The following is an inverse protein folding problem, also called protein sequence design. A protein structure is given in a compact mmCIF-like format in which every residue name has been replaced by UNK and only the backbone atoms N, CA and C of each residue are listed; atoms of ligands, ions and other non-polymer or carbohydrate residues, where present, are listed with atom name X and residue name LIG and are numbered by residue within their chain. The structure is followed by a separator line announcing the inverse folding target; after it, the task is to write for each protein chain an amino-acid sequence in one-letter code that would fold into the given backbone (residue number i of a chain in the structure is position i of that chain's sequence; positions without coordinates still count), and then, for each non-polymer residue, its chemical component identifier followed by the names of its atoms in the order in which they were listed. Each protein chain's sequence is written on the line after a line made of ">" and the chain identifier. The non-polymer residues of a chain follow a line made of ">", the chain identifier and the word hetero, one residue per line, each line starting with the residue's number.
data_IF_344417117978
#
_entry.id   IF_344417117978
#
_cell.length_a   1.000
_cell.length_b   1.000
_cell.length_c   1.000
_cell.angle_alpha   90.00
_cell.angle_beta   90.00
_cell.angle_gamma   90.00
#
_symmetry.space_group_name_H-M   'P 1'
#
loop_
_entity.id
_entity.type
_entity.pdbx_description
1 polymer ?
#
# COMPACT_ATOMS: atom_id res chain seq x y z
N UNK A 1 -37.37 37.84 -16.49
CA UNK A 1 -37.81 36.37 -16.52
C UNK A 1 -37.65 35.67 -15.41
N UNK A 2 -38.42 36.30 -14.66
CA UNK A 2 -40.18 36.01 -14.84
C UNK A 2 -40.50 34.66 -13.94
N UNK A 3 -41.07 34.93 -12.63
CA UNK A 3 -41.78 33.61 -12.07
C UNK A 3 -42.60 32.70 -12.85
N UNK A 4 -43.27 33.45 -13.92
CA UNK A 4 -44.29 32.35 -15.19
C UNK A 4 -43.25 31.36 -15.70
N UNK A 5 -41.84 31.17 -15.33
CA UNK A 5 -40.75 30.41 -16.35
C UNK A 5 -41.00 29.05 -14.85
N UNK A 6 -40.51 29.52 -13.49
CA UNK A 6 -40.78 28.27 -12.95
C UNK A 6 -42.00 27.73 -12.49
N UNK A 7 -43.07 28.22 -13.13
CA UNK A 7 -44.42 27.46 -12.85
C UNK A 7 -44.81 26.87 -14.13
N UNK A 8 -43.86 27.33 -15.02
CA UNK A 8 -44.57 26.19 -16.06
C UNK A 8 -43.73 24.99 -16.32
N UNK A 9 -42.48 25.04 -15.41
CA UNK A 9 -41.84 23.86 -15.50
C UNK A 9 -42.36 22.84 -14.78
N UNK A 10 -42.77 23.43 -13.35
CA UNK A 10 -43.65 22.73 -12.43
C UNK A 10 -45.02 21.87 -13.20
N UNK A 11 -46.11 22.98 -13.46
CA UNK A 11 -47.32 22.34 -14.61
C UNK A 11 -46.85 21.23 -15.52
N UNK A 12 -45.80 21.51 -16.22
CA UNK A 12 -45.22 20.80 -17.34
C UNK A 12 -45.23 18.91 -16.77
N UNK A 13 -45.04 18.85 -14.88
CA UNK A 13 -44.71 17.43 -14.74
C UNK A 13 -45.92 17.20 -14.20
N UNK A 14 -47.53 17.52 -14.33
CA UNK A 14 -48.09 17.13 -13.77
C UNK A 14 -49.32 16.51 -15.13
N UNK A 15 -48.57 16.24 -16.15
CA UNK A 15 -49.38 15.33 -17.24
C UNK A 15 -48.78 14.52 -17.73
N UNK A 16 -48.14 13.42 -16.69
CA UNK A 16 -47.53 12.21 -16.99
C UNK A 16 -49.42 11.35 -17.14
N UNK A 17 -48.87 11.02 -18.49
CA UNK A 17 -50.57 10.03 -18.84
C UNK A 17 -50.85 9.02 -17.90
N UNK A 18 -51.71 8.79 -17.26
CA UNK A 18 -52.18 7.43 -16.31
C UNK A 18 -51.62 6.76 -16.57
N UNK A 19 -50.47 5.90 -16.50
CA UNK A 19 -50.06 4.81 -17.14
C UNK A 19 -48.54 4.70 -17.22
N UNK A 20 -47.71 5.72 -17.67
CA UNK A 20 -46.54 5.76 -17.16
C UNK A 20 -45.81 4.92 -15.76
N UNK A 21 -45.66 3.43 -15.35
CA UNK A 21 -45.15 3.30 -14.25
C UNK A 21 -43.51 3.77 -14.41
N UNK A 22 -43.41 4.62 -12.77
CA UNK A 22 -42.31 5.06 -12.69
C UNK A 22 -41.19 4.14 -12.13
N UNK A 23 -41.11 2.69 -13.01
CA UNK A 23 -40.02 1.76 -12.60
C UNK A 23 -39.62 0.92 -13.98
N UNK A 24 -38.32 1.69 -14.14
CA UNK A 24 -37.05 1.32 -14.51
C UNK A 24 -36.07 2.31 -14.27
N UNK A 25 -36.28 3.48 -14.19
CA UNK A 25 -35.30 4.55 -13.83
C UNK A 25 -34.08 4.68 -12.70
N UNK A 26 -34.68 4.76 -10.97
CA UNK A 26 -34.38 4.78 -10.94
C UNK A 26 -33.12 3.66 -10.43
N UNK A 27 -33.28 2.46 -10.91
CA UNK A 27 -32.51 0.99 -10.92
C UNK A 27 -31.43 1.31 -12.01
N UNK A 28 -31.64 1.82 -13.37
CA UNK A 28 -30.33 2.19 -13.96
C UNK A 28 -29.68 3.21 -13.66
N UNK A 29 -29.89 4.41 -12.94
CA UNK A 29 -29.09 5.42 -12.55
C UNK A 29 -27.98 4.49 -11.27
N UNK A 30 -28.55 3.71 -10.60
CA UNK A 30 -27.63 2.89 -9.59
C UNK A 30 -27.38 2.06 -9.79
N UNK A 31 -27.00 1.21 -11.18
CA UNK A 31 -26.31 0.63 -11.70
C UNK A 31 -25.34 1.16 -12.77
N UNK A 32 -25.54 2.74 -12.66
CA UNK A 32 -24.30 3.32 -13.88
C UNK A 32 -23.49 3.74 -12.71
N UNK A 33 -23.56 4.62 -11.39
CA UNK A 33 -22.64 4.41 -10.15
C UNK A 33 -21.76 3.57 -9.79
N UNK A 34 -22.87 2.11 -9.73
CA UNK A 34 -21.85 0.97 -9.52
C UNK A 34 -20.90 0.58 -10.32
N UNK A 35 -21.00 1.13 -12.05
CA UNK A 35 -19.99 0.30 -13.00
C UNK A 35 -18.86 2.15 -13.06
N UNK A 36 -19.30 3.15 -13.06
CA UNK A 36 -18.52 4.00 -12.87
C UNK A 36 -17.49 3.94 -11.44
N UNK A 37 -18.28 3.73 -10.10
CA UNK A 37 -17.31 2.98 -9.25
C UNK A 37 -16.37 2.06 -9.24
N UNK A 38 -16.77 1.09 -10.12
CA UNK A 38 -15.91 -0.27 -10.65
C UNK A 38 -14.49 0.12 -11.44
N UNK A 39 -14.92 1.33 -12.19
CA UNK A 39 -14.35 1.86 -14.00
C UNK A 39 -12.86 2.75 -12.84
N UNK A 40 -13.53 3.15 -11.53
CA UNK A 40 -12.15 3.68 -10.88
C UNK A 40 -11.33 2.59 -9.81
N UNK A 41 -11.86 1.82 -9.18
CA UNK A 41 -11.03 1.05 -8.96
C UNK A 41 -10.47 -0.63 -9.69
N UNK A 42 -10.99 -0.82 -10.81
CA UNK A 42 -10.78 -1.39 -11.91
C UNK A 42 -8.83 -0.82 -12.40
N UNK A 43 -8.28 -0.92 -11.88
CA UNK A 43 -6.69 -0.90 -12.03
C UNK A 43 -6.87 -1.92 -13.06
N UNK A 44 -5.83 -1.78 -14.20
CA UNK A 44 -5.35 -2.98 -15.47
C UNK A 44 -4.64 -3.87 -14.62
N UNK A 45 -4.99 -5.09 -14.69
CA UNK A 45 -4.30 -5.94 -13.83
C UNK A 45 -2.55 -6.17 -14.05
N UNK A 46 -2.55 -5.43 -15.47
CA UNK A 46 -1.00 -5.29 -15.37
C UNK A 46 -0.35 -3.93 -14.83
N UNK A 47 -0.87 -3.13 -13.70
CA UNK A 47 0.25 -2.19 -12.99
C UNK A 47 -0.24 -2.87 -11.64
N UNK A 48 -1.61 -3.72 -11.40
CA UNK A 48 -1.26 -4.56 -9.98
C UNK A 48 0.11 -5.60 -10.24
N UNK A 49 0.23 -6.17 -11.19
CA UNK A 49 0.92 -7.11 -11.15
C UNK A 49 2.54 -5.93 -10.95
N UNK A 50 2.61 -5.06 -11.50
CA UNK A 50 4.38 -4.63 -11.91
C UNK A 50 4.18 -4.17 -10.69
N UNK A 51 3.44 -3.49 -9.57
CA UNK A 51 3.64 -2.85 -8.31
C UNK A 51 3.87 -3.91 -7.27
N UNK A 52 3.10 -4.80 -7.52
CA UNK A 52 3.58 -6.14 -6.57
C UNK A 52 5.18 -6.21 -6.67
N UNK A 53 5.40 -6.87 -8.15
CA UNK A 53 7.02 -6.88 -8.09
C UNK A 53 7.93 -6.51 -7.67
N UNK A 54 7.67 -4.67 -7.98
CA UNK A 54 8.22 -3.78 -7.62
C UNK A 54 8.62 -3.93 -6.41
N UNK A 55 7.46 -3.79 -5.41
CA UNK A 55 7.68 -3.60 -3.98
C UNK A 55 8.66 -4.58 -2.99
N UNK A 56 8.23 -6.19 -4.36
CA UNK A 56 9.41 -7.28 -3.41
C UNK A 56 11.13 -6.66 -3.78
N UNK A 57 10.95 -5.90 -4.93
CA UNK A 57 12.49 -5.83 -5.57
C UNK A 57 12.95 -4.28 -4.41
N UNK A 58 12.17 -3.92 -4.21
CA UNK A 58 12.86 -2.35 -3.67
C UNK A 58 12.64 -2.62 -2.19
N UNK A 59 12.06 -3.56 -1.61
CA UNK A 59 12.17 -4.25 0.00
C UNK A 59 13.25 -5.24 -0.25
N UNK A 60 13.99 -5.60 -1.49
CA UNK A 60 15.45 -6.65 -1.26
C UNK A 60 16.61 -5.27 -0.93
N UNK A 61 16.26 -4.18 -2.47
CA UNK A 61 17.00 -3.03 -2.54
C UNK A 61 17.91 -2.89 -0.94
N UNK A 62 17.08 -2.34 0.08
CA UNK A 62 17.45 -1.88 0.98
C UNK A 62 18.57 -2.75 2.08
N UNK A 63 18.04 -4.10 2.02
CA UNK A 63 19.23 -4.66 2.75
C UNK A 63 20.06 -4.94 2.12
N UNK A 64 20.19 -4.90 1.16
CA UNK A 64 21.59 -4.93 -0.01
C UNK A 64 22.40 -3.72 -0.33
N UNK A 65 22.11 -2.17 0.38
CA UNK A 65 22.88 -1.10 0.38
C UNK A 65 23.00 -0.98 2.11
N UNK A 66 22.59 -2.27 2.68
CA UNK A 66 23.41 -2.62 4.21
C UNK A 66 25.26 -3.26 3.73
N UNK A 67 25.31 -3.94 2.41
CA UNK A 67 26.32 -4.99 2.56
C UNK A 67 27.74 -3.93 2.55
N UNK A 68 27.78 -2.77 2.08
CA UNK A 68 29.06 -1.77 2.50
C UNK A 68 29.57 -1.98 4.00
N UNK A 69 28.63 -2.02 4.32
CA UNK A 69 28.83 -0.88 5.86
C UNK A 69 29.07 -3.37 6.93
N UNK A 70 28.62 -3.69 6.31
CA UNK A 70 28.78 -5.45 6.95
C UNK A 70 30.00 -5.62 6.28
N UNK A 71 30.40 -5.30 4.69
CA UNK A 71 31.63 -5.67 4.47
C UNK A 71 33.06 -4.76 5.78
N UNK A 72 32.60 -3.40 5.93
CA UNK A 72 33.69 -2.74 6.79
C UNK A 72 34.23 -3.67 7.96
N UNK A 73 32.61 -4.17 8.60
CA UNK A 73 33.12 -5.11 9.82
C UNK A 73 33.14 -6.39 9.75
N UNK A 74 33.15 -7.05 9.06
CA UNK A 74 33.36 -8.45 8.77
C UNK A 74 34.92 -8.50 7.80
N UNK A 75 34.81 -7.66 6.97
CA UNK A 75 36.24 -7.81 6.17
C UNK A 75 37.22 -6.78 7.00
N UNK A 76 37.18 -5.78 6.96
CA UNK A 76 38.24 -4.72 7.42
C UNK A 76 37.79 -5.30 8.90
N UNK A 77 37.18 -5.48 9.93
CA UNK A 77 37.60 -6.14 11.12
C UNK A 77 36.61 -4.75 11.98
N UNK A 78 36.51 -3.95 11.71
CA UNK A 78 36.25 -2.64 12.25
C UNK A 78 34.62 -1.72 12.46
N UNK A 79 33.99 -2.22 13.89
CA UNK A 79 32.85 -1.54 13.97
C UNK A 79 33.12 -0.45 14.36
N UNK A 80 34.26 0.35 14.55
CA UNK A 80 34.13 1.64 14.95
C UNK A 80 33.19 2.99 14.78
N UNK A 81 33.09 3.25 15.83
CA UNK A 81 32.29 4.49 15.52
C UNK A 81 30.35 3.81 15.11
N UNK A 82 29.99 2.74 14.76
CA UNK A 82 29.19 1.68 14.54
C UNK A 82 27.90 1.30 16.19
N UNK A 83 27.25 1.91 16.74
CA UNK A 83 26.02 2.12 17.27
C UNK A 83 25.27 0.65 17.65
N UNK A 84 25.38 -0.68 18.42
CA UNK A 84 25.28 -1.66 18.59
C UNK A 84 24.19 -1.66 18.96
N UNK A 85 23.13 -0.49 20.16
CA UNK A 85 22.18 0.28 20.05
C UNK A 85 21.39 0.55 19.24
N UNK A 86 21.57 1.07 17.94
CA UNK A 86 21.00 1.29 16.71
C UNK A 86 20.22 0.23 15.52
N UNK A 87 21.22 -0.54 15.76
CA UNK A 87 20.73 -2.16 15.19
C UNK A 87 20.21 -2.91 15.76
N UNK A 88 20.41 -2.70 17.18
CA UNK A 88 19.52 -3.80 18.07
C UNK A 88 18.30 -3.24 18.13
N UNK A 89 18.23 -2.01 17.90
CA UNK A 89 16.48 -0.88 18.10
C UNK A 89 16.03 -1.18 16.54
N UNK A 90 16.71 -1.60 15.38
CA UNK A 90 16.26 -1.49 14.43
C UNK A 90 15.81 -3.41 13.96
N UNK A 91 16.25 -4.46 14.85
CA UNK A 91 15.99 -5.69 14.76
C UNK A 91 14.51 -5.57 15.69
N UNK A 92 14.57 -4.82 16.66
CA UNK A 92 13.28 -5.06 17.59
C UNK A 92 11.77 -4.31 16.46
N UNK A 93 12.27 -3.01 15.81
CA UNK A 93 11.63 -2.42 15.31
C UNK A 93 10.80 -3.58 13.79
N UNK A 94 11.77 -3.50 13.36
CA UNK A 94 11.52 -4.83 12.32
C UNK A 94 10.80 -6.22 12.39
N UNK A 95 11.21 -6.68 13.61
CA UNK A 95 10.19 -7.66 14.24
C UNK A 95 8.96 -7.04 15.10
N UNK A 96 8.52 -6.23 15.17
CA UNK A 96 7.13 -5.39 14.76
C UNK A 96 6.53 -5.63 13.67
N UNK A 97 7.38 -4.78 12.67
CA UNK A 97 6.69 -4.55 11.72
C UNK A 97 6.20 -6.56 10.82
N UNK A 98 7.33 -6.91 11.08
CA UNK A 98 7.08 -8.35 10.27
C UNK A 98 6.10 -8.88 11.71
N UNK A 99 5.88 -9.40 12.39
CA UNK A 99 4.36 -9.11 13.51
C UNK A 99 3.62 -9.02 12.46
N UNK A 100 3.46 -7.33 12.34
CA UNK A 100 2.16 -6.77 11.90
C UNK A 100 1.98 -7.35 10.22
N UNK A 101 3.02 -7.59 9.70
CA UNK A 101 2.72 -8.11 8.08
C UNK A 101 2.30 -9.89 8.19
N UNK A 102 2.71 -9.87 9.10
CA UNK A 102 1.84 -11.78 9.48
C UNK A 102 0.69 -11.71 10.22
N UNK A 103 0.26 -11.00 10.80
CA UNK A 103 -1.35 -10.77 10.99
C UNK A 103 -2.01 -10.62 9.97
N UNK A 104 -1.62 -9.02 9.49
CA UNK A 104 -2.42 -8.61 8.13
C UNK A 104 -2.47 -9.53 7.04
N UNK A 105 -1.51 -10.20 6.69
CA UNK A 105 -1.47 -11.49 5.56
C UNK A 105 -0.51 -10.76 4.15
N UNK A 106 0.15 -9.34 5.12
CA UNK A 106 1.02 -8.85 4.21
C UNK A 106 1.93 -9.20 3.42
N UNK A 107 2.06 -10.13 2.16
CA UNK A 107 3.17 -11.03 1.62
C UNK A 107 4.22 -9.95 1.41
N UNK A 108 4.45 -8.77 0.89
CA UNK A 108 5.81 -8.19 0.69
C UNK A 108 6.44 -7.45 2.03
N UNK A 109 5.46 -7.15 3.25
CA UNK A 109 5.77 -6.39 4.03
C UNK A 109 6.98 -7.83 4.71
N UNK A 110 6.08 -8.86 5.13
CA UNK A 110 6.65 -10.01 5.88
C UNK A 110 8.18 -9.97 4.89
N UNK A 111 8.24 -10.28 3.73
CA UNK A 111 9.22 -10.68 2.68
C UNK A 111 10.77 -9.44 2.98
N UNK A 112 10.34 -8.48 2.93
CA UNK A 112 11.19 -7.07 3.17
C UNK A 112 11.85 -7.53 4.66
N UNK A 113 10.48 -7.24 6.02
CA UNK A 113 11.24 -7.59 6.94
C UNK A 113 11.89 -8.69 7.30
N UNK A 114 12.02 -10.04 7.28
CA UNK A 114 12.35 -10.65 7.08
C UNK A 114 13.83 -10.54 6.90
N UNK A 115 14.43 -10.02 5.46
CA UNK A 115 15.76 -9.62 5.05
C UNK A 115 15.82 -8.70 5.64
N UNK A 116 15.56 -7.80 6.12
CA UNK A 116 16.31 -6.87 6.95
C UNK A 116 16.75 -7.35 8.19
N UNK A 117 15.81 -8.41 9.11
CA UNK A 117 16.12 -8.92 10.48
C UNK A 117 17.42 -9.40 9.64
N UNK A 118 17.55 -10.46 9.10
CA UNK A 118 18.99 -11.27 8.82
C UNK A 118 20.44 -10.58 8.63
N UNK A 119 20.04 -9.13 8.13
CA UNK A 119 21.16 -8.06 8.19
C UNK A 119 21.22 -7.77 9.49
N UNK A 120 20.49 -7.12 9.82
CA UNK A 120 20.64 -6.72 11.12
C UNK A 120 21.14 -7.62 12.16
N UNK A 121 20.86 -8.72 12.25
CA UNK A 121 21.47 -9.75 13.12
C UNK A 121 22.73 -9.86 13.02
N UNK A 122 23.42 -9.83 11.80
CA UNK A 122 24.63 -9.88 11.09
C UNK A 122 25.33 -8.90 11.01
N UNK A 123 25.03 -7.61 11.67
CA UNK A 123 25.37 -6.53 11.84
C UNK A 123 25.83 -6.63 12.99
N UNK A 124 24.57 -6.84 14.42
CA UNK A 124 25.06 -6.47 15.82
C UNK A 124 26.14 -7.83 16.17
N UNK A 125 26.24 -8.87 15.67
CA UNK A 125 27.08 -10.25 15.56
C UNK A 125 28.58 -9.60 15.24
N UNK A 126 28.51 -8.62 14.28
CA UNK A 126 29.95 -8.28 13.54
C UNK A 126 29.89 -7.33 14.40
N UNK A 127 29.57 -6.49 15.28
CA UNK A 127 30.11 -5.72 15.74
C UNK A 127 30.47 -5.92 16.82
N UNK A 128 29.70 -7.12 17.65
CA UNK A 128 29.84 -7.51 18.69
C UNK A 128 31.44 -8.45 18.62
N UNK A 129 32.26 -8.46 17.38
CA UNK A 129 32.52 -9.68 17.66
C UNK A 129 34.19 -8.37 17.13
N UNK A 130 33.79 -7.21 16.74
CA UNK A 130 34.71 -6.20 16.20
C UNK A 130 34.66 -4.79 16.61
N UNK A 131 33.91 -4.47 17.84
CA UNK A 131 34.56 -3.57 18.40
C UNK A 131 35.70 -3.31 19.09
#
# INVERSE_FOLDING_TARGET
>A
MTFATITSIFKRNQNLPAGVHIEPLHHYNMRQRGQRWRLFHAQPDKVKLATDRLVYFVGAVGPVMTLPQLYTIWIEQNAAGVSIVTWSAYIFTAAFWLTYGILHQQKPIIFTHTCWISIHILMVIGILMYS
#
